data_IF_211656776831
#
_entry.id   IF_211656776831
#
_cell.length_a   1.000
_cell.length_b   1.000
_cell.length_c   1.000
_cell.angle_alpha   90.00
_cell.angle_beta   90.00
_cell.angle_gamma   90.00
#
_symmetry.space_group_name_H-M   'P 1'
#
loop_
_entity.id
_entity.type
_entity.pdbx_description
1 polymer ?
#
# COMPACT_ATOMS: atom_id res chain seq x y z
N UNK A 1 6.81 31.92 -9.13
CA UNK A 1 7.43 31.50 -7.97
C UNK A 1 6.16 30.23 -7.63
N UNK A 2 6.34 28.99 -7.76
CA UNK A 2 5.58 27.58 -7.63
C UNK A 2 6.33 26.85 -6.63
N UNK A 3 5.54 26.77 -4.98
CA UNK A 3 6.02 26.40 -4.24
C UNK A 3 5.91 24.37 -4.46
N UNK A 4 6.76 23.50 -4.15
CA UNK A 4 6.37 22.05 -3.51
C UNK A 4 5.64 21.94 -2.31
N UNK A 5 4.08 21.83 -2.43
CA UNK A 5 3.86 21.37 -0.85
C UNK A 5 3.47 20.09 -1.05
N UNK A 6 3.84 19.04 -0.13
CA UNK A 6 3.87 18.09 -0.01
C UNK A 6 3.05 17.92 1.44
N UNK A 7 2.21 16.95 2.08
CA UNK A 7 1.86 16.74 3.44
C UNK A 7 1.08 15.56 3.39
N UNK A 8 0.78 15.02 4.31
CA UNK A 8 -0.10 13.88 4.85
C UNK A 8 -1.28 14.41 5.07
N UNK A 9 -2.88 14.50 5.25
CA UNK A 9 -3.74 14.70 5.74
C UNK A 9 -4.53 13.85 6.83
N UNK A 10 -4.04 14.67 8.06
CA UNK A 10 -4.67 13.90 9.41
C UNK A 10 -6.03 14.59 9.78
N UNK A 11 -6.71 13.78 10.44
CA UNK A 11 -8.06 13.98 10.53
C UNK A 11 -7.47 14.22 12.50
N UNK A 12 -8.32 15.64 13.20
CA UNK A 12 -7.83 16.24 13.87
C UNK A 12 -8.69 15.33 15.20
N UNK A 13 -7.90 14.74 16.02
CA UNK A 13 -8.72 13.96 17.41
C UNK A 13 -7.94 12.88 17.92
N UNK A 14 -6.84 11.85 16.81
CA UNK A 14 -6.39 11.16 17.53
C UNK A 14 -4.76 11.61 17.52
N UNK A 15 -4.15 10.81 18.72
CA UNK A 15 -2.50 12.05 19.06
C UNK A 15 -2.02 10.34 19.03
N UNK A 16 -1.72 10.45 17.44
CA UNK A 16 -0.79 8.79 17.08
C UNK A 16 0.60 9.56 17.17
N UNK A 17 1.31 8.91 18.18
CA UNK A 17 2.54 9.33 18.38
C UNK A 17 3.58 9.14 17.43
N UNK A 18 4.46 10.36 16.92
CA UNK A 18 5.29 10.08 16.04
C UNK A 18 4.82 10.33 14.63
N UNK A 19 6.31 10.81 13.62
CA UNK A 19 6.04 10.86 12.01
C UNK A 19 6.06 9.64 11.53
N UNK A 20 5.05 9.09 11.92
CA UNK A 20 5.02 7.60 11.21
C UNK A 20 4.74 7.67 9.88
N UNK A 21 6.10 6.80 9.17
CA UNK A 21 5.58 6.98 7.76
C UNK A 21 4.25 6.24 7.54
N UNK A 22 3.75 6.78 5.76
CA UNK A 22 2.64 6.51 5.71
C UNK A 22 2.35 4.70 5.32
N UNK A 23 3.29 4.16 4.96
CA UNK A 23 3.99 2.63 5.24
C UNK A 23 2.97 2.11 6.48
N UNK A 24 3.07 3.07 7.36
CA UNK A 24 2.26 2.24 8.88
C UNK A 24 1.12 1.92 9.05
N UNK A 25 0.33 3.07 8.19
CA UNK A 25 -1.32 3.49 7.86
C UNK A 25 -1.77 2.46 6.80
N UNK A 26 -0.77 1.49 6.15
CA UNK A 26 -1.35 0.53 5.54
C UNK A 26 -1.92 -0.44 5.64
N UNK A 27 -3.58 -0.81 5.56
CA UNK A 27 -4.27 -1.72 5.57
C UNK A 27 -4.36 -2.71 4.07
N UNK A 28 -4.69 -4.05 5.06
CA UNK A 28 -4.70 -5.08 3.87
C UNK A 28 -5.95 -4.97 3.08
N UNK A 29 -6.52 -4.83 1.94
CA UNK A 29 -8.12 -4.31 1.54
C UNK A 29 -8.85 -5.67 1.44
N UNK A 30 -8.21 -6.97 1.32
CA UNK A 30 -9.15 -8.20 1.68
C UNK A 30 -9.44 -8.69 2.77
N UNK A 31 -8.56 -7.96 3.37
CA UNK A 31 -9.01 -8.09 4.96
C UNK A 31 -10.09 -7.47 5.58
N UNK A 32 -10.35 -6.20 5.30
CA UNK A 32 -11.15 -4.80 4.83
C UNK A 32 -12.38 -5.22 4.47
N UNK A 33 -12.15 -6.01 3.45
CA UNK A 33 -13.70 -6.29 2.62
C UNK A 33 -13.97 -7.51 4.10
N UNK A 34 -13.39 -8.20 4.44
CA UNK A 34 -13.43 -9.82 5.48
C UNK A 34 -14.43 -8.51 7.10
N UNK A 35 -14.07 -7.43 7.07
CA UNK A 35 -14.23 -6.69 8.39
C UNK A 35 -12.89 -6.68 9.46
N UNK A 36 -11.90 -7.19 8.77
CA UNK A 36 -10.48 -6.73 9.85
C UNK A 36 -9.31 -6.29 9.07
N UNK A 37 -9.26 -5.16 9.80
CA UNK A 37 -8.11 -4.04 9.63
C UNK A 37 -6.89 -4.58 10.05
N UNK A 38 -6.30 -4.85 9.10
CA UNK A 38 -4.59 -5.32 9.45
C UNK A 38 -3.86 -4.63 8.89
N UNK A 39 -2.50 -4.64 9.20
CA UNK A 39 -1.69 -4.01 8.74
C UNK A 39 -0.89 -4.01 7.80
N UNK A 40 -0.60 -3.81 6.74
CA UNK A 40 0.80 -4.43 5.59
C UNK A 40 1.80 -4.02 6.31
N UNK A 41 2.69 -5.15 5.60
CA UNK A 41 4.34 -5.33 5.94
C UNK A 41 5.08 -4.82 5.38
N UNK A 42 5.59 -4.14 5.18
CA UNK A 42 6.70 -4.17 4.36
C UNK A 42 7.66 -5.19 4.10
N UNK A 43 8.00 -5.44 2.61
CA UNK A 43 8.80 -6.64 2.09
C UNK A 43 9.57 -6.46 0.81
N UNK A 44 10.76 -5.30 1.16
CA UNK A 44 11.46 -4.74 -0.18
C UNK A 44 10.53 -4.01 -0.82
N UNK A 45 10.36 -4.59 -1.81
CA UNK A 45 9.62 -4.02 -3.61
C UNK A 45 8.14 -4.80 -3.21
N UNK A 46 7.81 -4.84 -2.23
CA UNK A 46 6.31 -5.45 -1.95
C UNK A 46 5.74 -5.42 -0.78
N UNK A 47 4.27 -5.33 -0.12
CA UNK A 47 3.56 -5.49 0.97
C UNK A 47 3.16 -6.58 1.26
N UNK A 48 3.14 -7.23 2.63
CA UNK A 48 3.00 -8.85 2.89
C UNK A 48 1.60 -8.34 3.91
N UNK A 49 0.65 -8.73 3.58
CA UNK A 49 -0.31 -9.53 4.60
C UNK A 49 -0.34 -10.06 5.84
N UNK A 50 0.21 -9.95 6.82
CA UNK A 50 0.53 -11.27 7.89
C UNK A 50 -0.96 -12.33 8.08
N UNK A 51 -2.05 -11.45 7.93
CA UNK A 51 -3.25 -12.47 8.14
C UNK A 51 -3.70 -13.45 6.88
N UNK A 52 -3.56 -12.84 5.99
CA UNK A 52 -3.94 -13.66 4.48
C UNK A 52 -3.09 -13.90 3.72
N UNK A 53 -1.71 -13.76 4.00
CA UNK A 53 -0.68 -13.98 3.22
C UNK A 53 -0.77 -13.44 1.45
N UNK A 54 -1.52 -12.55 1.72
CA UNK A 54 -1.49 -11.67 0.45
C UNK A 54 -0.51 -10.82 0.43
N UNK A 55 0.36 -10.92 -1.26
CA UNK A 55 1.24 -9.96 -1.14
C UNK A 55 0.99 -8.68 -2.29
N UNK A 56 0.97 -7.79 -2.06
CA UNK A 56 1.36 -6.45 -3.18
C UNK A 56 2.51 -5.81 -3.63
N UNK A 57 2.70 -5.94 -4.83
CA UNK A 57 3.69 -5.30 -5.25
C UNK A 57 3.90 -3.58 -5.61
N UNK A 58 4.99 -2.81 -5.01
CA UNK A 58 5.65 -1.96 -5.56
C UNK A 58 6.17 -1.58 -7.01
N UNK A 59 5.87 -1.23 -8.23
CA UNK A 59 6.70 -0.69 -9.62
C UNK A 59 6.53 0.41 -9.32
N UNK A 60 7.72 1.25 -9.80
CA UNK A 60 8.00 2.44 -9.54
C UNK A 60 7.23 3.47 -8.84
N UNK A 61 7.14 2.81 -7.44
CA UNK A 61 7.23 3.56 -6.53
C UNK A 61 5.62 3.09 -6.01
N UNK A 62 4.88 3.15 -7.33
CA UNK A 62 3.54 2.70 -6.88
C UNK A 62 3.09 1.24 -6.28
N UNK A 63 2.42 1.29 -4.88
CA UNK A 63 1.97 0.34 -4.72
C UNK A 63 0.51 -0.35 -5.08
N UNK A 64 0.80 -1.17 -5.27
CA UNK A 64 -0.97 -1.72 -5.98
C UNK A 64 -1.54 -2.72 -4.95
N UNK A 65 -2.51 -2.17 -4.98
CA UNK A 65 -3.71 -3.22 -3.73
C UNK A 65 -4.58 -4.35 -4.25
N UNK A 66 -4.01 -4.95 -5.47
CA UNK A 66 -4.41 -5.97 -6.44
C UNK A 66 -3.72 -7.47 -6.20
N UNK A 67 -4.22 -8.19 -6.03
CA UNK A 67 -3.35 -9.59 -6.20
C UNK A 67 -2.71 -9.62 -7.13
N UNK A 68 -1.62 -10.17 -7.74
CA UNK A 68 -0.54 -10.08 -8.61
C UNK A 68 -1.69 -10.59 -9.82
N UNK A 69 -2.12 -11.96 -9.98
CA UNK A 69 -2.73 -12.52 -11.25
C UNK A 69 -3.71 -11.50 -11.88
N UNK A 70 -4.32 -10.45 -10.92
CA UNK A 70 -5.51 -9.44 -11.36
C UNK A 70 -4.32 -8.41 -11.91
N UNK A 71 -3.11 -8.37 -11.06
CA UNK A 71 -2.45 -7.08 -11.71
C UNK A 71 -1.33 -7.53 -12.75
N UNK A 72 -1.17 -8.67 -13.56
CA UNK A 72 -0.43 -9.11 -14.05
C UNK A 72 -1.47 -9.14 -15.50
N UNK A 73 -2.97 -9.49 -15.16
CA UNK A 73 -4.19 -9.26 -15.86
C UNK A 73 -3.99 -8.02 -16.47
N UNK A 74 -4.21 -6.56 -15.45
CA UNK A 74 -4.81 -5.60 -16.24
C UNK A 74 -3.79 -4.29 -16.24
N UNK A 75 -2.22 -4.89 -15.79
CA UNK A 75 -1.03 -4.12 -16.62
C UNK A 75 0.04 -4.84 -17.37
N UNK A 76 -0.37 -5.94 -18.35
CA UNK A 76 0.48 -6.67 -18.86
C UNK A 76 2.27 -6.18 -19.34
N UNK A 77 1.92 -4.78 -19.66
CA UNK A 77 3.15 -3.76 -20.21
C UNK A 77 4.06 -3.80 -19.20
N UNK A 78 3.88 -3.46 -17.75
CA UNK A 78 4.63 -3.73 -16.56
C UNK A 78 5.23 -5.02 -16.61
N UNK A 79 4.84 -6.05 -16.87
CA UNK A 79 6.05 -7.76 -17.41
C UNK A 79 6.06 -7.80 -18.62
N UNK A 80 5.57 -7.51 -19.30
CA UNK A 80 6.18 -7.71 -21.21
C UNK A 80 7.36 -6.33 -21.34
N UNK A 81 8.35 -6.24 -20.55
CA UNK A 81 9.58 -5.45 -21.01
C UNK A 81 10.66 -6.49 -20.60
N UNK A 82 10.56 -7.73 -21.07
CA UNK A 82 11.85 -8.21 -21.30
C UNK A 82 12.33 -9.03 -22.22
#
# INVERSE_FOLDING_TARGET
LGGNISGVCRKSGEEVGGIGSIYDALICPSCQQSGSAVQLQRKGVSFLCPQCLKTYPVVDDVLFLFEYEKFAQLYPEVFGSL
#
